data_IF_205094108083
#
_entry.id   IF_205094108083
#
_cell.length_a   1.000
_cell.length_b   1.000
_cell.length_c   1.000
_cell.angle_alpha   90.00
_cell.angle_beta   90.00
_cell.angle_gamma   90.00
#
_symmetry.space_group_name_H-M   'P 1'
#
loop_
_entity.id
_entity.type
_entity.pdbx_description
1 polymer ?
#
# COMPACT_ATOMS: atom_id res chain seq x y z
N UNK A 1 6.00 12.23 11.04
CA UNK A 1 6.20 11.96 9.17
C UNK A 1 7.42 10.83 9.30
N UNK A 2 8.59 10.90 9.41
CA UNK A 2 10.16 10.04 8.95
C UNK A 2 9.47 8.97 10.20
N UNK A 3 9.25 9.12 11.01
CA UNK A 3 9.57 8.03 12.26
C UNK A 3 9.01 7.06 12.53
N UNK A 4 6.92 7.48 11.87
CA UNK A 4 6.04 6.45 11.63
C UNK A 4 6.68 5.50 10.66
N UNK A 5 6.95 6.03 9.09
CA UNK A 5 7.60 5.34 8.23
C UNK A 5 8.89 4.36 8.49
N UNK A 6 9.21 4.49 9.41
CA UNK A 6 10.50 3.84 9.87
C UNK A 6 9.72 2.28 10.99
N UNK A 7 8.88 2.87 11.88
CA UNK A 7 8.38 1.87 12.72
C UNK A 7 7.00 1.11 11.56
N UNK A 8 6.65 1.57 10.76
CA UNK A 8 5.19 0.94 9.76
C UNK A 8 6.50 -0.09 9.10
N UNK A 9 7.67 -0.09 8.47
CA UNK A 9 8.09 -0.67 7.79
C UNK A 9 8.85 -1.67 8.47
N UNK A 10 9.22 -1.41 9.66
CA UNK A 10 9.37 -2.77 10.38
C UNK A 10 8.59 -3.76 11.15
N UNK A 11 7.64 -3.37 11.23
CA UNK A 11 5.86 -3.85 11.65
C UNK A 11 5.90 -4.54 10.53
N UNK A 12 5.60 -3.96 9.82
CA UNK A 12 4.95 -4.81 8.39
C UNK A 12 6.24 -5.75 7.88
N UNK A 13 7.25 -5.85 8.21
CA UNK A 13 8.12 -6.81 7.70
C UNK A 13 8.31 -7.97 8.57
N UNK A 14 7.59 -8.29 10.02
CA UNK A 14 7.65 -9.37 10.80
C UNK A 14 7.07 -10.19 9.86
N UNK A 15 7.64 -11.53 9.86
CA UNK A 15 6.96 -13.01 9.31
C UNK A 15 5.65 -13.00 10.16
N UNK A 16 5.71 -13.08 11.70
CA UNK A 16 4.35 -13.50 12.17
C UNK A 16 2.88 -12.66 11.47
N UNK A 17 3.32 -11.66 10.76
CA UNK A 17 2.04 -10.84 10.14
C UNK A 17 1.69 -11.54 8.56
N UNK A 18 2.66 -12.64 8.25
CA UNK A 18 2.18 -12.75 6.92
C UNK A 18 0.96 -13.10 6.37
N UNK A 19 0.84 -12.97 5.28
CA UNK A 19 -0.32 -12.86 4.33
C UNK A 19 -0.17 -13.43 3.15
N UNK A 20 -1.14 -14.09 3.07
CA UNK A 20 -1.62 -15.08 1.09
C UNK A 20 -1.08 -14.29 -0.03
N UNK A 21 -0.47 -14.43 -0.50
CA UNK A 21 0.10 -13.53 -2.01
C UNK A 21 -1.30 -13.91 -2.77
N UNK A 22 -1.76 -12.82 -3.31
CA UNK A 22 -2.96 -12.89 -4.50
C UNK A 22 -2.62 -13.76 -5.34
N UNK A 23 -1.72 -13.61 -6.18
CA UNK A 23 -0.94 -14.50 -7.38
C UNK A 23 -0.41 -16.39 -6.56
N UNK A 24 -0.17 -16.17 -5.70
CA UNK A 24 0.43 -17.43 -5.73
C UNK A 24 0.70 -18.31 -4.25
N UNK A 25 -0.46 -17.80 -3.56
CA UNK A 25 -0.40 -18.80 -2.33
C UNK A 25 0.29 -18.93 -1.44
N UNK A 26 1.48 -18.43 -1.55
CA UNK A 26 2.36 -17.89 -0.69
C UNK A 26 2.64 -17.09 0.34
N UNK A 27 2.96 -17.55 1.39
CA UNK A 27 2.96 -16.29 2.69
C UNK A 27 4.16 -15.75 2.37
N UNK A 28 3.65 -14.00 2.55
CA UNK A 28 4.76 -13.00 2.61
C UNK A 28 4.52 -12.02 3.12
N UNK A 29 5.34 -11.66 3.86
CA UNK A 29 5.51 -10.16 4.39
C UNK A 29 4.52 -8.95 4.10
N UNK A 30 3.74 -8.60 5.10
CA UNK A 30 2.95 -7.38 4.45
C UNK A 30 3.80 -5.96 3.93
N UNK A 31 4.97 -6.22 4.06
CA UNK A 31 5.85 -5.16 3.33
C UNK A 31 5.83 -4.65 1.94
N UNK A 32 6.02 -6.53 1.54
CA UNK A 32 6.65 -6.99 -0.08
C UNK A 32 5.09 -6.28 -0.68
N UNK A 33 4.05 -6.17 -0.01
CA UNK A 33 2.60 -6.00 -0.71
C UNK A 33 2.45 -4.29 -0.62
N UNK A 34 3.73 -3.47 -0.08
CA UNK A 34 3.65 -2.13 0.25
C UNK A 34 4.88 -0.98 -0.72
N UNK A 35 4.83 -1.55 -1.97
CA UNK A 35 6.36 -0.64 -2.65
C UNK A 35 6.34 0.83 -2.22
N UNK A 36 5.03 1.60 -2.17
CA UNK A 36 5.06 2.84 -1.78
C UNK A 36 6.06 2.89 0.04
N UNK A 37 5.59 2.29 0.85
CA UNK A 37 5.98 2.38 2.18
C UNK A 37 7.91 1.59 1.72
N UNK A 38 7.92 1.11 0.91
CA UNK A 38 9.28 0.31 0.53
C UNK A 38 10.11 1.23 0.52
N UNK A 39 9.88 2.40 -0.90
CA UNK A 39 10.17 3.20 -1.25
C UNK A 39 10.51 4.36 -0.77
N UNK A 40 9.36 4.69 0.48
CA UNK A 40 9.30 5.76 1.67
C UNK A 40 10.41 5.67 2.42
N UNK A 41 10.86 4.57 3.18
CA UNK A 41 11.90 3.98 4.08
C UNK A 41 13.27 4.16 3.53
N UNK A 42 13.30 3.70 2.05
CA UNK A 42 14.84 3.54 1.26
C UNK A 42 15.13 5.43 0.96
N UNK A 43 13.90 6.21 1.15
CA UNK A 43 14.63 7.98 0.91
C UNK A 43 14.86 8.02 2.36
N UNK A 44 13.87 7.79 3.12
CA UNK A 44 14.06 8.89 4.55
C UNK A 44 14.37 8.15 5.70
N UNK A 45 14.76 6.47 5.45
CA UNK A 45 15.62 6.07 6.89
C UNK A 45 16.80 5.67 6.37
N UNK A 46 16.59 5.31 4.79
CA UNK A 46 18.16 4.41 4.55
C UNK A 46 18.93 5.14 3.61
N UNK A 47 18.08 6.14 3.41
CA UNK A 47 18.87 7.35 2.57
C UNK A 47 19.35 6.30 0.84
N UNK A 48 18.93 5.60 0.76
CA UNK A 48 19.60 4.75 -0.81
C UNK A 48 19.07 4.99 -1.42
N UNK A 49 17.95 5.84 -1.95
CA UNK A 49 17.38 6.77 -2.76
C UNK A 49 16.91 7.76 -3.05
N UNK A 50 16.91 8.59 -3.95
CA UNK A 50 16.55 10.14 -3.75
C UNK A 50 14.85 10.32 -3.47
N UNK A 51 14.55 11.59 -3.64
CA UNK A 51 13.33 12.06 -3.26
C UNK A 51 12.39 11.79 -4.58
N UNK A 52 13.22 11.99 -5.65
CA UNK A 52 12.33 12.22 -7.16
C UNK A 52 12.26 10.17 -7.46
N UNK A 53 12.86 9.54 -6.89
CA UNK A 53 12.24 8.21 -6.42
C UNK A 53 10.43 8.18 -6.21
N UNK A 54 10.23 8.62 -5.33
CA UNK A 54 9.04 8.32 -5.42
C UNK A 54 7.95 8.87 -6.41
N UNK A 55 8.64 9.51 -6.90
CA UNK A 55 7.42 9.86 -8.55
C UNK A 55 7.46 8.43 -9.59
N UNK A 56 8.38 7.78 -9.46
CA UNK A 56 8.25 7.14 -10.16
C UNK A 56 7.57 5.90 -9.44
N UNK A 57 7.62 5.97 -8.48
CA UNK A 57 6.47 4.81 -7.38
C UNK A 57 5.50 5.16 -7.65
N UNK A 58 5.01 6.50 -7.74
CA UNK A 58 3.49 6.66 -8.27
C UNK A 58 2.97 6.54 -9.22
N UNK A 59 4.03 6.51 -10.43
CA UNK A 59 3.92 5.81 -11.67
C UNK A 59 3.79 4.70 -12.30
N UNK A 60 4.26 4.07 -11.37
CA UNK A 60 4.23 2.37 -11.81
C UNK A 60 3.04 1.75 -11.65
N UNK A 61 2.37 1.71 -13.27
CA UNK A 61 1.03 1.48 -13.57
C UNK A 61 0.94 -0.08 -13.27
N UNK A 62 1.78 -1.00 -12.92
CA UNK A 62 1.70 -2.27 -12.40
C UNK A 62 1.08 -2.31 -10.83
N UNK A 63 1.01 -1.44 -9.86
CA UNK A 63 0.53 -0.74 -8.76
C UNK A 63 -0.76 -0.19 -9.07
N UNK A 64 -1.92 -0.53 -9.89
CA UNK A 64 -3.04 -0.40 -9.36
C UNK A 64 -3.41 1.26 -9.51
N UNK A 65 -3.84 1.76 -10.95
CA UNK A 65 -3.33 3.25 -11.11
C UNK A 65 -4.54 3.68 -10.04
N UNK A 66 -4.57 4.87 -9.38
CA UNK A 66 -5.53 5.47 -8.60
C UNK A 66 -6.49 6.13 -8.66
N UNK A 67 -6.33 6.18 -10.30
CA UNK A 67 -7.49 6.80 -10.97
C UNK A 67 -8.27 5.80 -11.22
N UNK A 68 -7.95 5.26 -11.90
CA UNK A 68 -8.95 3.58 -11.80
C UNK A 68 -9.46 2.97 -10.83
N UNK A 69 -8.89 3.42 -9.70
CA UNK A 69 -9.43 2.77 -8.43
C UNK A 69 -10.50 4.17 -8.04
N UNK A 70 -10.65 5.54 -8.52
CA UNK A 70 -11.52 6.42 -7.76
C UNK A 70 -12.33 5.76 -8.97
N UNK A 71 -12.13 5.88 -10.11
CA UNK A 71 -13.20 5.68 -11.15
C UNK A 71 -13.99 4.47 -11.07
N UNK A 72 -13.73 3.72 -10.53
CA UNK A 72 -14.43 2.39 -9.82
C UNK A 72 -15.31 2.87 -9.30
N UNK A 73 -14.83 3.48 -7.97
CA UNK A 73 -15.48 3.90 -6.62
C UNK A 73 -16.54 4.88 -6.82
N UNK A 74 -16.34 5.63 -8.23
CA UNK A 74 -17.36 6.68 -8.62
C UNK A 74 -18.26 5.94 -9.40
N UNK A 75 -18.45 5.11 -10.21
CA UNK A 75 -19.03 4.23 -11.31
C UNK A 75 -19.29 3.46 -10.39
N UNK A 76 -18.99 2.63 -9.17
CA UNK A 76 -19.99 1.88 -8.39
C UNK A 76 -19.36 2.05 -6.95
N UNK A 77 -20.62 2.85 -7.39
CA UNK A 77 -20.85 3.38 -5.64
C UNK A 77 -22.00 2.93 -4.91
N UNK A 78 -20.89 1.62 -4.33
CA UNK A 78 -22.03 1.03 -3.27
C UNK A 78 -22.31 1.83 -2.10
N UNK A 79 -23.16 2.38 -2.10
CA UNK A 79 -23.71 3.11 -1.66
C UNK A 79 -25.38 1.94 -0.81
N UNK A 80 -24.98 1.36 -0.08
CA UNK A 80 -26.04 0.56 0.94
C UNK A 80 -26.50 0.71 1.30
N UNK A 81 -27.18 1.94 1.76
CA UNK A 81 -27.86 2.22 2.86
C UNK A 81 -28.74 1.26 4.19
N UNK A 82 -28.69 -0.15 3.39
CA UNK A 82 -29.34 -1.39 4.00
C UNK A 82 -28.31 -1.50 4.86
N UNK A 83 -26.89 -0.69 5.40
CA UNK A 83 -26.34 -1.58 6.24
C UNK A 83 -26.19 -0.32 7.29
N UNK A 84 -26.40 0.97 6.85
CA UNK A 84 -26.62 1.50 8.15
C UNK A 84 -27.71 1.62 9.48
N UNK A 85 -28.23 0.15 9.21
CA UNK A 85 -29.32 0.15 9.90
C UNK A 85 -30.58 1.15 9.75
N UNK A 86 -32.12 0.67 9.32
CA UNK A 86 -32.80 1.00 9.34
C UNK A 86 -33.18 1.56 10.99
N UNK A 87 -33.83 2.72 11.03
CA UNK A 87 -34.24 3.12 12.63
C UNK A 87 -35.02 2.22 13.61
#
# INVERSE_FOLDING_TARGET
>A
GVSAVGAFYELLSQSSLSVLHPDGNKPVAPVELCPLLKTLYKILITREKTAEAILQALRDETLNDPRERIEIAQTHAFYKPSLLGQP
#
